data_IF_614812060605
#
_entry.id   IF_614812060605
#
_cell.length_a   1.000
_cell.length_b   1.000
_cell.length_c   1.000
_cell.angle_alpha   90.00
_cell.angle_beta   90.00
_cell.angle_gamma   90.00
#
_symmetry.space_group_name_H-M   'P 1'
#
loop_
_entity.id
_entity.type
_entity.pdbx_description
1 polymer ?
#
# COMPACT_ATOMS: atom_id res chain seq x y z
N UNK A 1 19.29 24.33 -23.10
CA UNK A 1 18.51 23.50 -22.17
C UNK A 1 18.67 22.91 -21.10
N UNK A 2 17.63 23.10 -20.26
CA UNK A 2 17.73 23.86 -18.57
C UNK A 2 18.59 22.02 -18.01
N UNK A 3 19.57 22.06 -17.84
CA UNK A 3 20.19 20.64 -16.77
C UNK A 3 19.21 20.61 -15.64
N UNK A 4 18.88 21.13 -15.34
CA UNK A 4 17.86 21.39 -13.98
C UNK A 4 16.75 20.92 -14.09
N UNK A 5 15.85 21.33 -15.39
CA UNK A 5 14.46 21.01 -15.25
C UNK A 5 14.59 19.48 -16.00
N UNK A 6 15.62 18.96 -16.57
CA UNK A 6 15.38 17.59 -17.23
C UNK A 6 15.98 16.57 -15.28
N UNK A 7 16.96 17.24 -14.57
CA UNK A 7 16.79 16.07 -13.39
C UNK A 7 15.36 16.43 -12.91
N UNK A 8 14.98 17.07 -12.26
CA UNK A 8 13.95 17.43 -11.86
C UNK A 8 13.05 16.47 -12.56
N UNK A 9 12.43 16.62 -13.48
CA UNK A 9 11.67 15.60 -13.96
C UNK A 9 11.95 14.37 -14.52
N UNK A 10 13.08 13.73 -14.66
CA UNK A 10 13.91 13.03 -14.46
C UNK A 10 13.51 12.35 -13.28
N UNK A 11 13.84 12.72 -11.78
CA UNK A 11 13.65 12.67 -10.30
C UNK A 11 11.67 12.36 -10.31
N UNK A 12 11.05 12.84 -10.65
CA UNK A 12 9.80 12.89 -10.97
C UNK A 12 9.56 11.50 -11.47
N UNK A 13 9.46 11.15 -12.44
CA UNK A 13 9.26 9.99 -13.41
C UNK A 13 9.74 8.81 -12.35
N UNK A 14 11.04 8.87 -11.92
CA UNK A 14 12.22 7.61 -11.22
C UNK A 14 10.79 7.70 -9.68
N UNK A 15 9.77 8.61 -9.34
CA UNK A 15 9.22 8.80 -8.28
C UNK A 15 8.24 7.99 -8.64
N UNK A 16 7.55 8.31 -9.88
CA UNK A 16 6.29 7.74 -10.08
C UNK A 16 6.25 6.10 -10.22
N UNK A 17 7.63 5.80 -10.99
CA UNK A 17 7.58 4.51 -11.28
C UNK A 17 8.17 3.49 -9.86
N UNK A 18 8.51 4.34 -8.78
CA UNK A 18 8.64 3.41 -7.88
C UNK A 18 7.13 3.18 -7.48
N UNK A 19 6.31 3.73 -7.52
CA UNK A 19 4.60 3.50 -7.02
C UNK A 19 4.10 2.35 -7.78
N UNK A 20 4.48 1.98 -8.46
CA UNK A 20 4.03 0.43 -9.67
C UNK A 20 5.02 -0.39 -9.46
N UNK A 21 6.06 -0.73 -8.18
CA UNK A 21 6.56 -2.07 -7.74
C UNK A 21 5.87 -2.72 -7.61
N UNK A 22 6.08 -4.36 -8.01
CA UNK A 22 4.94 -5.37 -7.92
C UNK A 22 4.93 -6.21 -6.22
N UNK A 23 4.39 -6.37 -6.31
CA UNK A 23 4.22 -6.61 -4.78
C UNK A 23 5.15 -7.69 -3.87
N UNK A 24 5.44 -8.64 -4.88
CA UNK A 24 7.08 -9.83 -4.75
C UNK A 24 8.19 -9.20 -4.22
N UNK A 25 8.04 -7.67 -4.41
CA UNK A 25 9.93 -6.86 -4.63
C UNK A 25 9.92 -6.74 -3.09
N UNK A 26 11.13 -6.01 -3.11
CA UNK A 26 11.79 -5.46 -1.64
C UNK A 26 10.85 -4.45 -1.30
N UNK A 27 10.63 -3.71 -2.10
CA UNK A 27 10.84 -2.03 -2.12
C UNK A 27 8.65 -2.46 -2.13
N UNK A 28 7.87 -3.35 -2.05
CA UNK A 28 6.73 -3.49 -2.00
C UNK A 28 5.90 -2.85 -0.79
N UNK A 29 6.76 -2.23 0.65
CA UNK A 29 6.45 -1.69 1.49
C UNK A 29 6.26 -0.34 1.05
N UNK A 30 6.60 0.14 -0.38
CA UNK A 30 5.98 1.33 -0.78
C UNK A 30 5.56 1.59 -2.16
N UNK A 31 5.17 0.65 -1.97
CA UNK A 31 4.37 0.02 -3.85
C UNK A 31 2.63 0.49 -3.36
N UNK A 32 1.61 1.15 -4.30
CA UNK A 32 0.27 1.30 -4.15
C UNK A 32 -0.64 -0.07 -4.91
N UNK A 33 -1.10 -0.72 -4.32
CA UNK A 33 -2.69 -1.51 -4.51
C UNK A 33 -3.56 -0.56 -4.94
N UNK A 34 -4.07 -0.24 -5.86
CA UNK A 34 -5.11 0.70 -6.56
C UNK A 34 -6.52 -0.67 -6.44
N UNK A 35 -6.20 -1.53 -6.35
CA UNK A 35 -6.97 -3.02 -6.71
C UNK A 35 -8.34 -2.60 -5.71
N UNK A 36 -9.37 -3.09 -5.54
CA UNK A 36 -9.98 -3.57 -4.72
C UNK A 36 -9.35 -5.18 -3.80
N UNK A 37 -9.08 -4.86 -2.50
CA UNK A 37 -9.22 -6.68 -1.77
C UNK A 37 -9.89 -6.65 -1.06
N UNK A 38 -10.19 -8.18 -1.09
CA UNK A 38 -11.34 -8.68 0.15
C UNK A 38 -10.21 -8.94 1.27
N UNK A 39 -11.25 -9.17 2.59
CA UNK A 39 -10.81 -9.55 3.66
C UNK A 39 -10.40 -10.91 3.56
N UNK A 40 -9.69 -11.04 3.70
CA UNK A 40 -8.31 -12.69 4.21
C UNK A 40 -9.23 -13.82 4.65
N UNK A 41 -9.93 -13.28 6.04
CA UNK A 41 -10.75 -13.96 6.61
C UNK A 41 -12.31 -14.43 6.57
N UNK A 42 -12.99 -12.91 6.02
CA UNK A 42 -14.49 -13.03 6.00
C UNK A 42 -14.95 -12.61 4.41
N UNK A 43 -13.44 -12.57 3.90
CA UNK A 43 -13.97 -12.48 2.04
C UNK A 43 -14.86 -10.93 1.70
N UNK A 44 -14.82 -9.78 2.42
CA UNK A 44 -15.83 -8.80 2.54
C UNK A 44 -15.38 -8.63 1.54
N UNK A 45 -15.33 -7.38 0.81
CA UNK A 45 -14.79 -6.43 -0.10
C UNK A 45 -15.04 -5.09 0.34
N UNK A 46 -13.11 -4.95 0.15
CA UNK A 46 -13.03 -3.71 1.05
C UNK A 46 -13.34 -2.37 0.10
N UNK A 47 -13.47 -1.39 0.73
CA UNK A 47 -14.00 0.01 0.26
C UNK A 47 -12.90 0.85 -0.57
N UNK A 48 -12.52 1.35 -1.24
CA UNK A 48 -11.99 2.12 -1.55
C UNK A 48 -11.15 3.10 -0.82
N UNK A 49 -11.49 3.86 -0.63
CA UNK A 49 -11.06 4.68 0.50
C UNK A 49 -10.99 3.99 1.57
N UNK A 50 -10.34 3.85 2.22
CA UNK A 50 -9.79 2.84 3.59
C UNK A 50 -9.08 4.25 4.75
N UNK A 51 -9.77 4.14 5.59
CA UNK A 51 -9.17 5.23 6.78
C UNK A 51 -7.84 4.48 7.85
N UNK A 52 -6.99 4.73 8.21
CA UNK A 52 -6.52 3.91 8.86
C UNK A 52 -6.45 3.73 10.50
N UNK A 53 -6.53 2.66 10.40
CA UNK A 53 -6.76 2.63 12.83
C UNK A 53 -5.69 2.50 13.71
N UNK A 54 -4.45 2.36 12.72
CA UNK A 54 -3.62 2.64 13.69
C UNK A 54 -2.11 3.15 12.93
N UNK A 55 -0.75 3.62 13.54
CA UNK A 55 -0.19 4.23 12.79
C UNK A 55 0.76 3.17 11.85
N UNK A 56 0.64 2.06 12.25
CA UNK A 56 1.45 1.30 11.26
C UNK A 56 0.50 1.41 10.05
N UNK A 57 -1.03 1.28 9.56
CA UNK A 57 -1.79 1.68 8.63
C UNK A 57 -1.72 3.00 8.20
N UNK A 58 -1.37 3.99 9.02
CA UNK A 58 -1.14 5.44 8.41
C UNK A 58 0.23 5.43 7.54
N UNK A 59 1.54 4.67 7.88
CA UNK A 59 2.63 4.58 7.17
C UNK A 59 2.48 3.87 6.00
N UNK A 60 2.58 2.40 6.16
CA UNK A 60 2.58 1.32 5.53
C UNK A 60 1.27 1.31 4.40
N UNK A 61 0.19 1.68 4.60
CA UNK A 61 -1.01 1.67 4.12
C UNK A 61 -1.77 0.18 5.06
N UNK A 62 -2.61 -0.16 4.73
CA UNK A 62 -3.37 -1.15 5.34
C UNK A 62 -5.16 -0.91 5.68
N UNK A 63 -5.63 -1.86 6.19
CA UNK A 63 -7.14 -1.73 6.88
C UNK A 63 -7.65 -2.60 7.71
N UNK A 64 -7.95 -1.80 8.82
CA UNK A 64 -9.00 -3.10 9.54
C UNK A 64 -10.27 -3.38 9.11
N UNK A 65 -10.75 -4.77 9.06
CA UNK A 65 -11.83 -5.03 8.49
C UNK A 65 -12.69 -4.68 9.50
N UNK A 66 -13.87 -4.29 8.71
CA UNK A 66 -14.90 -3.67 9.80
C UNK A 66 -15.96 -4.90 10.48
N UNK A 67 -16.13 -5.76 9.84
CA UNK A 67 -16.74 -6.80 10.18
C UNK A 67 -16.01 -7.97 11.01
N UNK A 68 -15.04 -8.49 10.51
CA UNK A 68 -14.32 -9.09 11.33
C UNK A 68 -12.88 -8.91 12.48
N UNK A 69 -12.62 -7.80 12.36
CA UNK A 69 -11.49 -7.00 13.08
C UNK A 69 -10.50 -7.55 12.27
N UNK A 70 -9.93 -8.29 11.64
CA UNK A 70 -8.73 -8.78 11.04
C UNK A 70 -7.86 -7.44 10.39
N UNK A 71 -6.48 -7.08 11.21
CA UNK A 71 -6.04 -6.51 10.52
C UNK A 71 -4.86 -6.81 8.97
N UNK A 72 -5.11 -6.08 7.90
CA UNK A 72 -4.74 -6.81 6.53
C UNK A 72 -3.69 -5.54 6.17
N UNK A 73 -2.86 -5.93 5.20
CA UNK A 73 -2.30 -4.97 4.59
C UNK A 73 -2.41 -4.27 3.44
N UNK A 74 -2.38 -3.20 2.90
CA UNK A 74 -2.56 -3.15 1.55
C UNK A 74 -2.70 -3.83 0.41
N UNK A 75 -1.74 -4.51 0.59
CA UNK A 75 -2.53 -5.86 -0.55
C UNK A 75 -3.56 -6.97 -0.26
N UNK A 76 -4.39 -6.79 0.99
CA UNK A 76 -5.38 -8.00 1.77
C UNK A 76 -4.79 -9.05 2.05
N UNK A 77 -3.82 -9.07 2.65
CA UNK A 77 -2.79 -10.17 3.49
C UNK A 77 -2.77 -9.60 5.04
N UNK A 78 -3.47 -10.45 5.71
CA UNK A 78 -3.47 -10.34 7.35
C UNK A 78 -2.33 -10.50 7.88
N UNK A 79 -2.27 -9.45 8.30
CA UNK A 79 -0.39 -9.15 9.36
C UNK A 79 -1.00 -9.87 10.99
N UNK A 80 0.00 -11.22 11.34
CA UNK A 80 -0.14 -11.51 12.14
C UNK A 80 0.85 -10.57 13.22
N UNK A 81 0.33 -10.20 14.53
CA UNK A 81 1.70 -9.04 15.48
C UNK A 81 2.86 -10.21 15.57
N UNK A 82 3.50 -11.11 15.12
CA UNK A 82 4.37 -11.84 15.10
C UNK A 82 5.24 -11.67 14.21
N UNK A 83 4.92 -10.97 12.88
CA UNK A 83 5.70 -10.68 11.70
C UNK A 83 6.26 -9.35 11.48
N UNK A 84 7.47 -8.91 12.45
CA UNK A 84 8.19 -8.06 12.49
C UNK A 84 9.73 -8.61 11.32
#
# INVERSE_FOLDING_TARGET
MNFYLIGLFGGIVLLILLTFIKKDSKYAKFGIKLKRVYCPNCNLKQPIMRKPANQRQALFGGYTCKNCGVEMDKYGTEIDSNSV
#
